data_IF_845850176466
#
_entry.id   IF_845850176466
#
_cell.length_a   1.000
_cell.length_b   1.000
_cell.length_c   1.000
_cell.angle_alpha   90.00
_cell.angle_beta   90.00
_cell.angle_gamma   90.00
#
_symmetry.space_group_name_H-M   'P 1'
#
loop_
_entity.id
_entity.type
_entity.pdbx_description
1 polymer ?
#
# COMPACT_ATOMS: atom_id res chain seq x y z
N UNK A 1 -11.82 13.87 -11.30
CA UNK A 1 -10.48 12.75 -10.71
C UNK A 1 -11.21 11.51 -11.11
N UNK A 2 -9.60 10.87 -11.33
CA UNK A 2 -9.88 9.29 -12.44
C UNK A 2 -10.05 8.69 -10.78
N UNK A 3 -11.24 7.30 -11.25
CA UNK A 3 -11.58 6.16 -10.23
C UNK A 3 -10.14 5.29 -10.36
N UNK A 4 -10.29 4.61 -9.44
CA UNK A 4 -9.11 3.79 -8.85
C UNK A 4 -9.05 1.95 -9.95
N UNK A 5 -10.38 2.36 -10.77
CA UNK A 5 -10.21 1.45 -12.21
C UNK A 5 -9.30 1.74 -13.19
N UNK A 6 -9.63 3.35 -13.22
CA UNK A 6 -9.40 3.95 -14.70
C UNK A 6 -7.62 4.49 -14.27
N UNK A 7 -7.00 4.69 -12.80
CA UNK A 7 -6.20 4.03 -12.62
C UNK A 7 -5.19 3.50 -12.91
N UNK A 8 -5.44 2.24 -12.55
CA UNK A 8 -4.92 0.75 -12.80
C UNK A 8 -5.50 0.31 -14.31
N UNK A 9 -6.03 0.72 -15.37
CA UNK A 9 -6.12 0.33 -16.48
C UNK A 9 -5.24 1.05 -17.38
N UNK A 10 -5.07 2.81 -17.06
CA UNK A 10 -3.71 3.21 -17.68
C UNK A 10 -2.65 2.59 -17.20
N UNK A 11 -2.19 1.75 -16.00
CA UNK A 11 -1.07 1.33 -15.44
C UNK A 11 -1.03 0.42 -16.43
N UNK A 12 -2.15 -0.43 -16.90
CA UNK A 12 -1.89 -2.18 -17.50
C UNK A 12 -1.54 -1.58 -18.66
N UNK A 13 -2.23 -0.43 -19.43
CA UNK A 13 -1.72 -0.23 -20.61
C UNK A 13 -0.72 0.90 -20.98
N UNK A 14 -0.25 1.78 -19.85
CA UNK A 14 1.13 1.63 -19.87
C UNK A 14 2.27 0.77 -20.02
N UNK A 15 2.11 -0.15 -18.96
CA UNK A 15 2.98 -1.40 -18.67
C UNK A 15 3.38 -2.21 -20.21
N UNK A 16 2.27 -2.30 -20.73
CA UNK A 16 2.12 -3.51 -21.92
C UNK A 16 2.82 -2.50 -22.92
N UNK A 17 2.33 -1.95 -22.92
CA UNK A 17 3.16 -0.61 -24.24
C UNK A 17 4.36 -0.42 -23.86
N UNK A 18 5.51 -0.58 -22.75
CA UNK A 18 6.33 -0.40 -22.79
C UNK A 18 7.07 -1.84 -22.78
N UNK A 19 6.50 -2.80 -22.24
CA UNK A 19 7.11 -4.51 -22.42
C UNK A 19 6.90 -5.02 -23.79
N UNK A 20 5.94 -4.77 -24.51
CA UNK A 20 5.48 -5.53 -25.79
C UNK A 20 6.23 -4.45 -26.77
N UNK A 21 5.87 -3.60 -26.85
CA UNK A 21 6.33 -2.43 -28.63
C UNK A 21 5.44 -2.91 -29.62
N UNK A 22 6.39 -2.98 -30.53
CA UNK A 22 5.86 -3.87 -31.39
C UNK A 22 5.68 -5.31 -31.80
N UNK A 23 6.08 -5.66 -30.52
CA UNK A 23 5.46 -7.18 -30.56
C UNK A 23 6.59 -8.25 -29.66
N UNK A 24 5.77 -8.83 -28.95
CA UNK A 24 6.51 -9.91 -28.46
C UNK A 24 7.31 -11.08 -29.76
N UNK A 25 8.30 -10.75 -30.16
CA UNK A 25 9.32 -11.14 -31.00
C UNK A 25 9.26 -12.87 -30.43
N UNK A 26 9.59 -12.90 -29.62
CA UNK A 26 9.58 -14.64 -29.11
C UNK A 26 8.58 -15.46 -29.22
N UNK A 27 7.30 -15.09 -29.01
CA UNK A 27 6.53 -15.35 -28.85
C UNK A 27 5.55 -16.04 -30.29
N UNK A 28 5.99 -14.68 -31.05
CA UNK A 28 5.77 -14.40 -32.28
C UNK A 28 6.28 -15.70 -33.47
N UNK A 29 7.63 -15.90 -33.05
CA UNK A 29 8.69 -16.52 -34.14
C UNK A 29 8.09 -18.10 -33.14
N UNK A 30 7.67 -18.41 -32.33
CA UNK A 30 7.65 -20.19 -32.09
C UNK A 30 6.84 -20.59 -31.37
N UNK A 31 5.44 -19.83 -31.72
CA UNK A 31 4.12 -20.25 -30.79
C UNK A 31 3.12 -19.80 -31.97
N UNK A 32 2.37 -20.72 -32.61
CA UNK A 32 1.15 -20.96 -33.80
C UNK A 32 0.40 -19.40 -32.89
N UNK A 33 -0.18 -18.84 -34.10
CA UNK A 33 -1.33 -18.05 -33.03
C UNK A 33 -2.66 -18.66 -32.67
N UNK A 34 -3.06 -19.69 -33.34
CA UNK A 34 -4.19 -20.69 -33.19
C UNK A 34 -4.12 -21.53 -31.75
N UNK A 35 -2.65 -21.92 -31.44
CA UNK A 35 -2.51 -22.26 -30.50
C UNK A 35 -2.84 -21.97 -29.09
N UNK A 36 -3.53 -23.17 -28.29
CA UNK A 36 -4.30 -22.62 -26.85
C UNK A 36 -3.49 -23.72 -26.25
N UNK A 37 -3.37 -23.32 -24.44
CA UNK A 37 -2.60 -23.43 -23.84
C UNK A 37 -3.20 -23.34 -22.48
N UNK A 38 -2.45 -23.84 -20.90
CA UNK A 38 -3.03 -24.17 -20.02
C UNK A 38 -1.60 -23.27 -19.00
N UNK A 39 -1.61 -22.12 -18.25
CA UNK A 39 -0.61 -22.11 -17.35
C UNK A 39 -0.94 -22.02 -16.03
N UNK A 40 -0.22 -22.24 -14.57
CA UNK A 40 -0.24 -22.45 -13.67
C UNK A 40 0.33 -21.28 -12.84
N UNK A 41 -0.53 -20.27 -11.83
CA UNK A 41 0.58 -19.44 -10.73
C UNK A 41 0.90 -20.33 -9.56
N UNK A 42 2.27 -20.34 -9.21
CA UNK A 42 2.86 -21.41 -8.03
C UNK A 42 3.50 -20.53 -7.37
N UNK A 43 3.42 -20.61 -5.92
CA UNK A 43 3.91 -19.71 -5.15
C UNK A 43 5.21 -20.42 -4.56
N UNK A 44 6.14 -19.51 -4.55
CA UNK A 44 7.67 -20.29 -4.37
C UNK A 44 7.92 -19.32 -2.84
N UNK A 45 7.95 -18.66 -2.16
CA UNK A 45 8.15 -18.35 -1.07
C UNK A 45 6.55 -18.14 0.24
N UNK A 46 6.94 -18.26 1.08
CA UNK A 46 5.81 -17.70 2.28
C UNK A 46 5.38 -16.84 2.22
N UNK A 47 4.33 -16.17 2.42
CA UNK A 47 3.66 -14.96 2.51
C UNK A 47 2.30 -14.59 2.51
N UNK A 48 1.73 -13.75 2.76
CA UNK A 48 0.57 -13.07 2.28
C UNK A 48 0.02 -12.39 0.36
N UNK A 49 -0.61 -13.48 0.21
CA UNK A 49 -1.42 -13.03 -1.38
C UNK A 49 -1.85 -11.78 -1.30
N UNK A 50 -1.79 -11.24 -2.26
CA UNK A 50 -2.43 -9.93 -2.84
C UNK A 50 -2.35 -9.42 -4.07
N UNK A 51 -3.60 -8.71 -4.31
CA UNK A 51 -3.51 -8.33 -6.68
C UNK A 51 -3.94 -9.82 -7.21
N UNK A 52 -5.24 -10.69 -6.24
CA UNK A 52 -5.68 -11.72 -7.38
C UNK A 52 -6.71 -10.70 -8.71
N UNK A 53 -7.40 -9.86 -8.35
CA UNK A 53 -8.24 -9.45 -8.65
C UNK A 53 -7.41 -8.29 -9.89
N UNK A 54 -6.24 -7.70 -9.31
CA UNK A 54 -6.01 -7.02 -10.61
C UNK A 54 -4.90 -8.12 -11.37
N UNK A 55 -4.46 -8.78 -11.10
CA UNK A 55 -3.87 -10.02 -12.07
C UNK A 55 -5.38 -10.49 -13.12
N UNK A 56 -6.30 -10.71 -12.98
CA UNK A 56 -7.30 -10.95 -13.32
C UNK A 56 -7.50 -9.83 -14.22
N UNK A 57 -7.77 -8.60 -13.74
CA UNK A 57 -7.90 -7.71 -14.76
C UNK A 57 -6.55 -7.19 -15.96
N UNK A 58 -5.72 -7.90 -15.82
CA UNK A 58 -3.98 -7.44 -16.44
C UNK A 58 -4.67 -8.54 -17.58
N UNK A 59 -5.08 -10.19 -16.98
CA UNK A 59 -5.36 -10.96 -18.17
C UNK A 59 -6.28 -10.12 -19.20
N UNK A 60 -7.73 -10.00 -18.43
CA UNK A 60 -8.65 -9.43 -19.28
C UNK A 60 -8.76 -8.34 -20.28
N UNK A 61 -8.15 -7.27 -19.88
CA UNK A 61 -7.37 -6.01 -20.63
C UNK A 61 -6.56 -6.84 -21.75
N UNK A 62 -6.06 -7.32 -21.45
CA UNK A 62 -4.96 -8.26 -22.84
C UNK A 62 -5.84 -8.79 -24.02
N UNK A 63 -6.84 -9.82 -23.41
CA UNK A 63 -7.39 -11.05 -23.65
C UNK A 63 -8.76 -11.07 -23.25
N UNK A 64 -10.17 -10.93 -23.75
CA UNK A 64 -10.93 -10.90 -22.72
C UNK A 64 -11.54 -12.52 -23.03
N UNK A 65 -10.68 -13.37 -23.92
CA UNK A 65 -11.05 -14.78 -23.58
C UNK A 65 -10.61 -15.79 -23.04
N UNK A 66 -9.64 -15.03 -22.19
CA UNK A 66 -8.65 -15.80 -21.15
C UNK A 66 -9.08 -16.24 -20.46
N UNK A 67 -9.31 -17.86 -19.94
CA UNK A 67 -10.23 -18.03 -18.73
C UNK A 67 -9.65 -18.67 -17.26
N UNK A 68 -9.63 -17.21 -16.44
CA UNK A 68 -9.45 -17.74 -15.30
C UNK A 68 -9.62 -18.15 -13.88
N UNK A 69 -9.13 -18.82 -13.72
CA UNK A 69 -9.80 -20.13 -12.33
C UNK A 69 -9.34 -19.72 -11.14
N UNK A 70 -10.04 -19.27 -10.05
CA UNK A 70 -9.02 -18.79 -8.54
C UNK A 70 -9.30 -19.51 -7.73
N UNK A 71 -7.97 -20.22 -7.44
CA UNK A 71 -8.19 -21.50 -6.39
C UNK A 71 -7.88 -20.55 -4.72
N UNK A 72 -7.31 -19.11 -4.24
CA UNK A 72 -6.18 -18.94 -3.64
C UNK A 72 -6.62 -17.33 -3.44
N UNK A 73 -7.26 -16.69 -2.65
CA UNK A 73 -7.99 -15.61 -2.69
C UNK A 73 -6.65 -14.25 -1.52
N UNK A 74 -7.09 -13.56 -1.93
CA UNK A 74 -6.02 -12.31 -1.43
C UNK A 74 -6.19 -11.85 -0.01
N UNK A 75 -5.40 -11.72 1.01
CA UNK A 75 -5.31 -12.09 2.10
C UNK A 75 -5.09 -13.23 2.60
N UNK A 76 -4.80 -14.28 1.95
CA UNK A 76 -4.78 -15.72 2.12
C UNK A 76 -3.13 -15.93 2.43
N UNK A 77 -2.80 -16.54 3.69
CA UNK A 77 -1.15 -17.35 3.91
C UNK A 77 -1.01 -18.55 2.74
N UNK A 78 0.19 -17.74 2.25
CA UNK A 78 0.19 -18.56 1.05
C UNK A 78 2.29 -19.31 1.53
N UNK A 79 2.05 -20.76 1.18
CA UNK A 79 3.63 -21.63 0.94
C UNK A 79 4.22 -21.71 -0.29
N UNK A 80 5.48 -22.44 -0.21
CA UNK A 80 6.05 -22.57 -1.20
C UNK A 80 5.12 -23.96 -2.10
N UNK A 81 4.53 -24.22 -3.06
CA UNK A 81 3.99 -25.08 -4.24
C UNK A 81 2.55 -25.12 -4.54
N UNK A 82 1.85 -24.07 -3.52
CA UNK A 82 0.67 -23.53 -3.39
C UNK A 82 0.19 -23.10 -4.82
N UNK A 83 -0.83 -23.49 -5.60
CA UNK A 83 -1.54 -23.16 -6.62
C UNK A 83 -2.60 -22.05 -6.58
N UNK A 84 -2.07 -20.83 -7.21
CA UNK A 84 -3.02 -19.47 -7.02
C UNK A 84 -3.91 -19.46 -7.39
N UNK A 85 -3.94 -19.78 -9.16
CA UNK A 85 -4.38 -19.91 -10.15
C UNK A 85 -4.09 -20.73 -11.35
N UNK A 86 -5.31 -21.07 -12.20
CA UNK A 86 -5.46 -21.64 -13.88
C UNK A 86 -5.34 -20.35 -14.71
N UNK A 87 -5.15 -20.39 -15.60
CA UNK A 87 -5.55 -20.00 -16.70
C UNK A 87 -5.22 -20.24 -18.31
N UNK A 88 -6.48 -20.42 -19.03
CA UNK A 88 -6.76 -21.25 -19.88
C UNK A 88 -7.26 -20.13 -21.08
N UNK A 89 -6.34 -20.88 -22.04
CA UNK A 89 -6.47 -19.66 -23.67
C UNK A 89 -5.43 -19.81 -24.38
N UNK A 90 -5.43 -18.29 -25.61
CA UNK A 90 -4.60 -18.76 -26.65
C UNK A 90 -2.84 -18.33 -25.39
N UNK A 91 -2.32 -19.31 -26.51
CA UNK A 91 -0.48 -19.55 -25.43
C UNK A 91 0.00 -18.18 -25.64
N UNK A 92 -0.31 -17.72 -26.81
CA UNK A 92 0.44 -15.99 -27.01
C UNK A 92 -0.03 -15.06 -25.75
N UNK A 93 -1.03 -15.16 -25.67
CA UNK A 93 -1.85 -13.86 -24.52
C UNK A 93 -1.09 -14.58 -23.33
N UNK A 94 -0.76 -15.92 -23.16
CA UNK A 94 -0.29 -16.49 -21.40
C UNK A 94 1.06 -15.78 -21.83
N UNK A 95 2.09 -16.12 -22.38
CA UNK A 95 2.99 -15.54 -22.60
C UNK A 95 2.99 -14.48 -22.23
N UNK A 96 2.53 -13.02 -23.27
CA UNK A 96 2.66 -11.59 -23.12
C UNK A 96 1.92 -11.52 -21.91
N UNK A 97 1.40 -11.53 -21.41
CA UNK A 97 0.93 -10.80 -19.84
C UNK A 97 1.39 -11.95 -18.88
N UNK A 98 1.84 -12.94 -18.56
CA UNK A 98 3.09 -13.38 -18.01
C UNK A 98 3.70 -12.19 -16.72
N UNK A 99 4.42 -11.22 -17.22
CA UNK A 99 5.28 -10.91 -16.82
C UNK A 99 4.89 -9.40 -15.93
N UNK A 100 3.87 -9.01 -16.52
CA UNK A 100 3.31 -8.11 -15.89
C UNK A 100 2.39 -8.56 -15.07
N UNK A 101 1.50 -9.54 -15.06
CA UNK A 101 1.14 -10.10 -14.30
C UNK A 101 1.48 -10.55 -12.51
N UNK A 102 2.66 -10.79 -13.00
CA UNK A 102 4.06 -11.30 -11.81
C UNK A 102 4.35 -9.87 -11.39
N UNK A 103 4.84 -9.27 -11.74
CA UNK A 103 5.61 -7.88 -11.27
C UNK A 103 3.98 -7.67 -10.36
N UNK A 104 3.15 -7.08 -10.57
CA UNK A 104 2.27 -6.90 -9.58
C UNK A 104 1.97 -7.57 -8.65
N UNK A 105 1.62 -9.19 -8.83
CA UNK A 105 0.88 -9.63 -7.99
C UNK A 105 2.44 -10.08 -6.85
N UNK A 106 3.62 -9.87 -7.33
CA UNK A 106 4.98 -10.32 -6.48
C UNK A 106 5.06 -9.01 -5.37
N UNK A 107 4.94 -7.84 -5.90
CA UNK A 107 5.32 -6.34 -5.67
C UNK A 107 3.93 -6.22 -4.39
N UNK A 108 2.46 -6.29 -4.61
CA UNK A 108 1.58 -6.69 -3.76
C UNK A 108 1.59 -7.33 -2.73
N UNK A 109 2.08 -8.93 -2.81
CA UNK A 109 2.13 -9.47 -2.05
C UNK A 109 3.14 -9.42 -1.06
N UNK A 110 4.26 -9.07 -1.62
CA UNK A 110 5.74 -8.28 -0.82
C UNK A 110 5.20 -7.54 -0.04
N UNK A 111 3.90 -6.46 0.09
CA UNK A 111 3.79 -5.47 0.73
C UNK A 111 2.66 -5.59 1.46
N UNK A 112 1.92 -6.96 1.44
CA UNK A 112 1.04 -7.54 2.07
C UNK A 112 1.44 -8.41 2.98
N UNK A 113 2.72 -9.04 2.50
CA UNK A 113 3.58 -10.22 3.66
C UNK A 113 4.55 -9.27 4.89
N UNK A 114 4.97 -7.66 4.41
CA UNK A 114 5.35 -7.16 5.12
C UNK A 114 4.79 -6.57 6.51
N UNK A 115 3.60 -5.77 5.73
CA UNK A 115 2.78 -5.21 6.95
C UNK A 115 1.87 -5.95 7.54
N UNK A 116 1.95 -7.45 7.35
CA UNK A 116 1.26 -8.40 8.10
C UNK A 116 2.24 -8.92 9.11
N UNK A 117 3.48 -9.16 9.05
CA UNK A 117 4.67 -9.03 9.82
C UNK A 117 4.45 -8.04 10.53
N UNK A 118 4.45 -6.86 10.82
CA UNK A 118 4.15 -5.41 11.37
C UNK A 118 3.14 -5.80 12.22
N UNK A 119 2.11 -5.77 11.47
CA UNK A 119 0.89 -5.53 12.56
C UNK A 119 0.88 -6.82 13.47
N UNK A 120 0.95 -7.91 13.05
CA UNK A 120 0.98 -9.06 13.41
C UNK A 120 2.20 -8.96 15.23
N UNK A 121 3.00 -7.90 14.92
CA UNK A 121 4.48 -8.45 16.14
C UNK A 121 3.26 -7.41 16.80
N UNK A 122 2.37 -6.17 16.35
CA UNK A 122 1.82 -5.21 17.47
C UNK A 122 1.47 -5.51 18.16
N UNK A 123 0.14 -6.86 17.92
CA UNK A 123 -1.14 -7.59 18.00
C UNK A 123 -0.32 -8.37 19.63
N UNK A 124 0.85 -9.02 18.66
CA UNK A 124 1.52 -10.29 19.50
C UNK A 124 2.21 -9.30 21.05
N UNK A 125 2.46 -7.89 20.86
CA UNK A 125 3.13 -6.98 22.20
C UNK A 125 1.83 -6.55 22.94
N UNK A 126 0.68 -6.96 22.47
CA UNK A 126 -0.60 -6.62 23.25
C UNK A 126 -1.24 -4.90 23.57
N UNK A 127 -0.63 -4.55 21.89
CA UNK A 127 -0.84 -3.12 21.70
C UNK A 127 -2.27 -2.64 20.98
N UNK A 128 -2.63 -1.82 21.05
CA UNK A 128 -3.87 -1.29 19.75
C UNK A 128 -3.57 -0.75 18.83
N UNK A 129 -2.51 -0.67 18.80
CA UNK A 129 -1.74 0.36 17.64
C UNK A 129 -1.48 -0.27 16.53
N UNK A 130 -2.14 0.59 15.03
CA UNK A 130 -2.23 0.18 13.85
C UNK A 130 -1.13 0.38 12.85
N UNK A 131 -0.74 0.02 11.83
CA UNK A 131 0.18 0.17 11.08
C UNK A 131 -0.23 0.95 10.01
N UNK A 132 0.20 2.40 9.84
CA UNK A 132 0.06 3.03 8.36
C UNK A 132 1.09 3.13 7.24
N UNK A 133 0.25 3.05 6.00
CA UNK A 133 1.22 3.66 5.57
C UNK A 133 1.51 4.84 5.21
N UNK A 134 1.89 5.77 3.78
CA UNK A 134 2.57 7.10 3.40
C UNK A 134 2.49 7.14 2.33
N UNK A 135 2.86 8.33 1.66
CA UNK A 135 3.21 8.94 0.54
C UNK A 135 4.33 8.68 -0.40
N UNK A 136 4.80 7.91 0.30
CA UNK A 136 6.23 6.98 -0.42
C UNK A 136 6.18 6.09 -1.42
N UNK A 137 5.24 5.97 -2.45
CA UNK A 137 5.08 4.82 -2.96
C UNK A 137 5.44 4.89 -4.27
N UNK A 138 5.51 3.81 -5.41
CA UNK A 138 6.20 3.92 -6.77
C UNK A 138 5.20 4.82 -7.24
N UNK A 139 5.37 5.65 -8.17
CA UNK A 139 4.85 6.62 -9.07
C UNK A 139 4.08 5.50 -10.09
N UNK A 140 2.53 5.67 -10.18
CA UNK A 140 1.42 5.17 -10.55
C UNK A 140 1.23 4.12 -10.06
N UNK A 141 1.44 3.27 -9.19
CA UNK A 141 1.29 2.13 -8.23
C UNK A 141 0.36 2.56 -6.75
N UNK A 142 0.97 3.49 -6.89
CA UNK A 142 0.12 4.14 -5.23
C UNK A 142 -1.47 3.28 -5.03
N UNK A 143 -2.52 3.62 -5.64
CA UNK A 143 -3.27 2.38 -5.22
C UNK A 143 -3.33 1.27 -5.06
N UNK A 144 -2.38 0.06 -5.65
CA UNK A 144 -2.02 -1.01 -5.99
C UNK A 144 -1.56 -1.35 -4.40
N UNK A 145 -0.56 -0.47 -4.42
CA UNK A 145 0.44 -0.51 -3.00
C UNK A 145 -0.33 -0.47 -1.71
N UNK A 146 -1.05 0.32 -1.94
CA UNK A 146 -2.19 1.35 -0.98
C UNK A 146 -3.13 -0.08 -0.74
N UNK A 147 -3.71 -0.77 -1.33
CA UNK A 147 -4.46 -1.95 -1.56
C UNK A 147 -3.80 -2.80 -0.54
N UNK A 148 -2.62 -3.20 -0.77
CA UNK A 148 -1.78 -4.69 -0.69
C UNK A 148 -1.73 -4.14 0.93
N UNK A 149 -1.08 -3.03 1.16
CA UNK A 149 -1.50 -2.64 2.46
C UNK A 149 -2.64 -2.78 3.42
N UNK A 150 -3.49 -2.48 3.20
CA UNK A 150 -5.11 -2.83 3.82
C UNK A 150 -5.20 -4.63 3.75
N UNK A 151 -5.15 -5.51 2.48
CA UNK A 151 -5.05 -6.50 2.55
C UNK A 151 -4.16 -7.47 3.73
N UNK A 152 -2.96 -6.93 3.41
CA UNK A 152 -1.67 -7.04 4.67
C UNK A 152 -2.32 -6.86 6.37
N UNK A 153 -3.41 -6.15 6.52
CA UNK A 153 -3.49 -5.89 7.86
C UNK A 153 -3.39 -4.65 8.44
N UNK A 154 -2.22 -3.61 7.53
CA UNK A 154 -2.47 -2.66 8.17
C UNK A 154 -3.70 -1.06 7.74
N UNK A 155 -3.80 -0.27 7.56
CA UNK A 155 -4.44 0.96 7.38
C UNK A 155 -3.47 1.84 6.77
N UNK A 156 -4.72 3.07 5.21
CA UNK A 156 -4.01 3.72 5.20
C UNK A 156 -3.80 5.01 5.61
N UNK A 157 -2.76 5.78 5.68
CA UNK A 157 -2.64 7.24 5.58
C UNK A 157 -3.80 7.90 4.25
N UNK A 158 -3.54 8.69 4.44
CA UNK A 158 -3.89 9.95 3.21
C UNK A 158 -3.80 9.24 1.77
N UNK A 159 -4.59 9.23 0.92
CA UNK A 159 -4.16 8.62 -0.21
C UNK A 159 -3.42 9.61 -1.42
N UNK A 160 -3.54 10.87 -1.22
CA UNK A 160 -3.35 11.97 -1.72
C UNK A 160 -2.93 13.27 -1.37
N UNK A 161 -3.15 14.27 -1.77
CA UNK A 161 -2.95 16.25 -0.89
C UNK A 161 -4.59 16.41 -1.06
N UNK A 162 -5.19 15.43 -1.14
CA UNK A 162 -6.48 15.88 -1.58
C UNK A 162 -7.74 15.19 -0.60
N UNK A 163 -7.12 14.58 -0.17
CA UNK A 163 -8.07 13.49 0.50
C UNK A 163 -8.03 13.82 2.61
N UNK A 164 -7.29 14.47 2.73
CA UNK A 164 -6.66 15.03 3.90
C UNK A 164 -5.43 16.40 4.10
N UNK A 165 -5.84 17.23 5.34
CA UNK A 165 -4.75 18.43 5.14
C UNK A 165 -3.82 17.80 6.27
N UNK A 166 -2.60 17.70 5.80
CA UNK A 166 -1.54 17.46 6.68
C UNK A 166 -0.32 18.35 6.74
N UNK A 167 0.00 19.00 8.01
CA UNK A 167 0.44 20.12 7.91
C UNK A 167 1.93 19.89 8.76
N UNK A 168 3.05 19.93 7.63
CA UNK A 168 4.36 19.77 7.99
C UNK A 168 4.91 20.14 8.95
N UNK A 169 6.19 20.43 8.99
CA UNK A 169 6.88 20.82 9.35
C UNK A 169 7.12 22.21 8.28
N UNK A 170 8.14 22.07 7.19
CA UNK A 170 7.58 23.38 6.41
C UNK A 170 6.41 23.97 6.34
N UNK A 171 5.17 23.67 6.10
CA UNK A 171 4.00 23.89 6.65
C UNK A 171 4.20 25.03 7.65
N UNK A 172 4.56 24.12 8.75
CA UNK A 172 4.41 24.93 9.82
C UNK A 172 4.95 26.33 10.24
N UNK A 173 6.46 26.40 9.76
CA UNK A 173 7.41 27.05 9.58
C UNK A 173 7.18 28.19 8.76
N UNK A 174 6.48 28.27 7.42
CA UNK A 174 6.47 29.33 6.56
C UNK A 174 4.79 29.80 6.85
N UNK A 175 3.98 29.54 7.74
CA UNK A 175 2.76 30.12 8.34
C UNK A 175 3.16 30.61 9.52
N UNK A 176 4.61 30.57 10.02
CA UNK A 176 4.43 31.32 11.84
C UNK A 176 4.33 30.48 12.92
N UNK A 177 3.87 29.58 12.87
CA UNK A 177 3.84 28.44 13.97
C UNK A 177 2.25 27.88 13.88
N UNK A 178 2.30 26.34 14.90
CA UNK A 178 1.90 25.69 14.64
C UNK A 178 -0.22 25.54 14.78
N UNK A 179 0.08 27.18 15.91
CA UNK A 179 -1.15 27.86 15.82
C UNK A 179 -2.07 28.76 14.23
N UNK A 180 -0.86 29.13 13.66
CA UNK A 180 -1.42 29.71 12.70
C UNK A 180 -1.67 28.89 11.43
N UNK A 181 -1.22 28.02 11.25
CA UNK A 181 -1.35 26.82 10.76
C UNK A 181 -2.54 25.75 10.54
N UNK A 182 -2.94 25.62 11.91
CA UNK A 182 -4.04 24.74 12.49
C UNK A 182 -5.32 26.13 11.53
N UNK A 183 -5.13 27.36 12.40
CA UNK A 183 -6.57 27.93 12.20
C UNK A 183 -6.32 28.42 10.82
N UNK A 184 -5.60 28.71 9.87
CA UNK A 184 -5.49 28.52 8.23
C UNK A 184 -6.45 27.46 7.69
N UNK A 185 -5.87 26.44 7.97
CA UNK A 185 -6.26 25.10 7.33
C UNK A 185 -8.10 24.90 7.65
N UNK A 186 -8.54 25.48 9.05
CA UNK A 186 -9.46 25.51 9.37
C UNK A 186 -10.72 26.35 8.56
N UNK A 187 -9.65 27.68 8.79
CA UNK A 187 -10.58 28.74 7.49
C UNK A 187 -10.43 28.21 6.47
N UNK A 188 -9.53 27.77 5.68
CA UNK A 188 -9.81 26.95 3.95
C UNK A 188 -11.05 26.48 3.81
N UNK A 189 -11.19 24.79 4.84
CA UNK A 189 -11.91 24.08 4.72
C UNK A 189 -13.58 24.88 5.01
N UNK A 190 -13.75 25.72 5.76
CA UNK A 190 -14.94 26.88 5.72
C UNK A 190 -15.16 27.33 4.71
N UNK A 191 -13.91 27.73 3.96
CA UNK A 191 -14.41 28.86 3.08
C UNK A 191 -14.53 28.45 1.48
N UNK A 192 -14.27 27.13 1.46
CA UNK A 192 -14.37 26.10 0.22
C UNK A 192 -15.38 25.16 0.69
N UNK A 193 -15.72 24.96 1.50
CA UNK A 193 -16.98 23.78 1.61
C UNK A 193 -15.60 22.49 1.46
N UNK A 194 -14.92 22.08 2.48
CA UNK A 194 -14.20 21.42 2.43
C UNK A 194 -14.37 20.59 4.19
N UNK A 195 -15.15 21.21 4.90
CA UNK A 195 -15.18 20.67 6.11
C UNK A 195 -15.22 19.33 6.66
N UNK A 196 -15.37 18.36 5.75
CA UNK A 196 -14.96 17.12 5.99
C UNK A 196 -13.23 16.53 6.05
N UNK A 197 -12.70 17.60 5.45
CA UNK A 197 -11.15 16.93 4.86
C UNK A 197 -10.72 16.81 6.73
N UNK A 198 -10.07 15.75 7.23
CA UNK A 198 -9.04 15.51 8.68
C UNK A 198 -7.93 16.56 8.37
N UNK A 199 -7.68 17.41 9.44
CA UNK A 199 -6.61 17.90 9.33
C UNK A 199 -5.52 17.18 10.43
N UNK A 200 -4.70 16.83 9.95
CA UNK A 200 -3.24 16.58 10.57
C UNK A 200 -2.15 17.65 11.00
N UNK A 201 -1.48 17.44 12.56
CA UNK A 201 -0.36 18.58 12.50
C UNK A 201 0.65 17.81 12.95
N UNK A 202 1.78 17.44 12.10
CA UNK A 202 3.48 17.25 12.35
C UNK A 202 4.07 18.40 13.76
N UNK A 203 4.19 17.73 15.02
CA UNK A 203 4.74 18.13 16.06
C UNK A 203 6.07 17.81 16.23
N UNK A 204 6.63 18.78 16.95
CA UNK A 204 8.80 18.34 16.70
C UNK A 204 8.86 18.39 18.35
N UNK A 205 7.88 18.98 18.98
CA UNK A 205 8.21 19.08 20.28
C UNK A 205 6.79 19.54 21.30
N UNK A 206 7.13 19.72 23.00
CA UNK A 206 5.70 20.09 23.54
C UNK A 206 5.45 21.05 23.25
N UNK A 207 6.38 22.35 23.14
CA UNK A 207 5.40 23.23 23.02
C UNK A 207 4.42 23.49 21.72
N UNK A 208 4.72 22.85 20.01
CA UNK A 208 4.16 22.58 19.18
C UNK A 208 2.96 21.96 19.90
N UNK A 209 2.96 20.52 20.45
CA UNK A 209 2.02 20.07 20.69
C UNK A 209 1.14 20.75 22.11
N UNK A 210 1.35 21.56 22.72
CA UNK A 210 0.30 22.62 23.67
C UNK A 210 -0.50 23.07 22.52
N UNK A 211 0.05 23.78 21.79
CA UNK A 211 -0.88 24.58 20.29
C UNK A 211 -1.38 24.30 20.12
N UNK A 212 -1.04 22.52 18.77
CA UNK A 212 -1.69 22.07 18.12
C UNK A 212 -3.19 21.25 18.94
N UNK A 213 -3.12 21.07 20.24
CA UNK A 213 -4.20 20.78 21.52
C UNK A 213 -4.86 21.81 21.21
N UNK A 214 -4.31 22.98 21.64
CA UNK A 214 -5.14 24.00 22.20
C UNK A 214 -6.12 24.62 20.84
N UNK A 215 -5.53 24.18 19.54
CA UNK A 215 -6.33 25.21 18.30
C UNK A 215 -7.25 23.76 18.00
N UNK A 216 -7.30 22.11 18.43
CA UNK A 216 -7.43 21.19 18.00
C UNK A 216 -7.47 20.72 16.29
N UNK A 217 -7.04 19.48 16.12
CA UNK A 217 -7.26 19.02 15.04
C UNK A 217 -7.16 17.48 14.90
N UNK A 218 -7.65 16.97 14.06
CA UNK A 218 -8.58 15.44 14.17
C UNK A 218 -7.15 14.40 14.49
N UNK A 219 -5.92 14.63 14.20
CA UNK A 219 -4.86 13.77 14.58
C UNK A 219 -3.50 14.52 14.80
N UNK A 220 -2.45 14.18 15.77
CA UNK A 220 -1.47 14.86 15.74
C UNK A 220 -0.16 13.82 15.55
N UNK A 221 0.83 14.12 14.87
CA UNK A 221 1.88 13.23 14.16
C UNK A 221 3.15 13.38 15.27
N UNK A 222 3.50 12.94 15.84
CA UNK A 222 4.65 13.06 16.67
C UNK A 222 6.19 12.66 16.07
N UNK A 223 6.79 13.76 15.21
CA UNK A 223 7.73 13.66 14.30
C UNK A 223 9.21 13.14 14.89
N UNK A 224 10.09 12.35 15.22
CA UNK A 224 11.33 12.04 15.73
C UNK A 224 11.08 12.46 17.10
N UNK A 225 9.95 11.85 17.79
CA UNK A 225 10.07 11.86 19.17
C UNK A 225 10.56 10.35 19.63
N UNK A 226 10.91 10.30 21.17
CA UNK A 226 11.52 9.06 21.81
C UNK A 226 10.13 8.09 22.36
N UNK A 227 10.36 7.06 22.36
CA UNK A 227 9.33 6.15 22.94
C UNK A 227 8.93 6.66 24.23
N UNK A 228 9.94 7.36 25.07
CA UNK A 228 9.97 7.66 26.47
C UNK A 228 8.17 9.27 26.09
N UNK A 229 9.00 10.76 25.41
CA UNK A 229 8.62 11.51 24.81
C UNK A 229 7.06 11.49 24.57
N UNK A 230 6.72 10.38 23.57
CA UNK A 230 5.97 9.92 22.97
C UNK A 230 4.77 9.25 24.41
N UNK A 231 5.30 8.59 25.04
CA UNK A 231 4.21 8.53 26.38
C UNK A 231 3.83 9.61 26.92
N UNK A 232 4.91 10.54 27.27
CA UNK A 232 4.36 11.68 27.46
C UNK A 232 3.05 12.68 26.68
N UNK A 233 3.55 12.53 25.78
CA UNK A 233 2.78 13.28 24.52
C UNK A 233 1.38 12.51 24.52
N UNK A 234 1.06 11.02 24.39
CA UNK A 234 0.07 10.38 24.79
C UNK A 234 -1.02 10.84 25.82
N UNK A 235 -0.31 11.01 27.10
CA UNK A 235 -0.64 11.56 28.07
C UNK A 235 -1.38 13.33 28.23
N UNK A 236 -0.41 13.25 27.59
CA UNK A 236 -0.86 14.98 27.61
C UNK A 236 -2.01 15.02 26.28
N UNK A 237 -2.06 14.15 25.13
CA UNK A 237 -3.27 14.48 24.23
C UNK A 237 -4.51 13.51 24.68
N UNK A 238 -4.41 13.14 25.96
CA UNK A 238 -5.41 12.09 26.86
C UNK A 238 -7.24 12.07 26.04
N UNK A 239 -6.70 11.36 24.60
CA UNK A 239 -7.87 11.50 23.65
C UNK A 239 -8.38 11.81 22.99
N UNK A 240 -7.70 13.35 23.11
CA UNK A 240 -8.55 14.59 22.48
C UNK A 240 -8.73 14.20 20.89
N UNK A 241 -7.47 13.84 20.31
CA UNK A 241 -7.52 13.48 18.84
C UNK A 241 -6.45 12.08 18.40
N UNK A 242 -6.67 11.90 17.46
CA UNK A 242 -5.61 10.17 17.43
C UNK A 242 -4.28 10.85 17.60
N UNK A 243 -3.43 10.21 17.44
CA UNK A 243 -2.28 9.91 17.54
C UNK A 243 -1.78 8.92 17.19
N UNK A 244 -0.43 9.83 16.10
CA UNK A 244 0.42 9.07 15.19
C UNK A 244 2.13 9.17 15.49
N UNK A 245 2.82 8.24 15.59
CA UNK A 245 4.43 8.44 15.67
C UNK A 245 5.24 7.84 14.36
N UNK A 246 6.34 8.92 14.39
CA UNK A 246 6.76 9.31 12.51
C UNK A 246 7.80 9.87 13.02
N UNK A 247 8.80 9.16 11.82
CA UNK A 247 10.30 9.38 12.05
C UNK A 247 10.92 8.14 12.37
N UNK A 248 11.82 7.44 11.29
CA UNK A 248 12.76 6.78 11.43
C UNK A 248 12.76 5.08 12.41
N UNK A 249 11.61 5.21 12.63
CA UNK A 249 10.89 3.92 13.28
C UNK A 249 11.05 2.85 12.31
N UNK A 250 11.67 2.20 12.78
CA UNK A 250 11.97 0.53 11.93
C UNK A 250 11.21 -0.35 12.53
N UNK A 251 10.63 -1.81 12.52
CA UNK A 251 10.71 -3.00 12.57
C UNK A 251 10.74 -3.24 14.10
N UNK A 252 12.34 -3.51 14.14
CA UNK A 252 12.70 -3.85 15.71
C UNK A 252 13.18 -2.50 16.52
N UNK A 253 12.27 -1.05 16.17
CA UNK A 253 12.14 -0.15 17.13
C UNK A 253 11.03 0.36 16.96
N UNK A 254 9.95 -0.30 16.90
CA UNK A 254 8.66 -0.01 17.07
C UNK A 254 7.37 -0.29 18.46
N UNK A 255 7.96 -1.42 18.94
CA UNK A 255 7.56 -1.92 19.93
C UNK A 255 7.12 -0.63 21.18
N UNK A 256 8.30 0.10 21.59
CA UNK A 256 8.24 0.68 22.90
C UNK A 256 7.14 2.52 22.49
N UNK A 257 6.98 2.41 20.87
CA UNK A 257 6.17 3.63 20.57
C UNK A 257 5.17 2.80 20.58
N UNK A 258 4.39 1.93 20.43
CA UNK A 258 3.40 1.02 20.61
C UNK A 258 2.70 1.22 21.63
N UNK A 259 3.76 0.87 22.66
CA UNK A 259 3.50 0.80 24.22
C UNK A 259 3.24 1.84 24.69
N UNK A 260 3.88 3.26 24.38
CA UNK A 260 3.69 4.13 24.45
C UNK A 260 2.33 4.53 24.50
N UNK A 261 1.15 4.02 23.50
CA UNK A 261 -0.33 4.13 23.71
C UNK A 261 -0.42 4.98 22.04
N UNK A 262 0.15 4.97 21.54
CA UNK A 262 -0.49 5.84 20.29
C UNK A 262 -1.61 4.81 19.44
N UNK A 263 -2.24 5.63 19.02
CA UNK A 263 -3.23 4.89 17.82
C UNK A 263 -2.52 4.38 16.49
N UNK A 264 -1.52 5.06 15.79
CA UNK A 264 -0.81 4.78 14.48
C UNK A 264 0.81 4.76 15.01
N UNK A 265 1.14 4.20 13.95
CA UNK A 265 2.55 4.13 13.42
C UNK A 265 2.94 4.02 12.03
N UNK A 266 3.55 5.50 11.50
CA UNK A 266 4.10 4.94 9.95
C UNK A 266 4.91 4.46 9.90
N UNK A 267 4.85 3.84 8.64
CA UNK A 267 6.40 2.78 7.49
C UNK A 267 6.49 3.35 6.38
N UNK A 268 7.21 4.24 5.95
CA UNK A 268 7.29 4.35 4.11
C UNK A 268 8.07 2.93 4.31
N UNK A 269 8.45 2.52 4.61
CA UNK A 269 9.72 0.90 4.19
C UNK A 269 8.44 -0.17 3.60
N UNK A 270 7.33 -0.03 3.70
CA UNK A 270 6.17 -0.97 3.09
C UNK A 270 6.12 -0.81 2.19
N UNK A 271 6.43 0.20 1.59
CA UNK A 271 5.93 0.53 -0.05
C UNK A 271 7.49 0.98 -0.77
N UNK A 272 8.39 1.50 0.18
CA UNK A 272 9.54 2.01 -0.55
C UNK A 272 10.65 1.05 -0.65
N UNK A 273 10.77 0.01 0.02
CA UNK A 273 11.59 -1.18 0.48
C UNK A 273 10.99 -2.00 0.89
N UNK A 274 10.18 -2.63 -0.35
CA UNK A 274 9.54 -4.20 -0.07
C UNK A 274 10.20 -4.80 -1.12
N UNK A 275 10.53 -6.29 -0.44
CA UNK A 275 11.11 -7.46 -1.53
C UNK A 275 9.77 -8.07 -1.92
N UNK A 276 9.84 -8.29 -3.04
CA UNK A 276 8.67 -9.51 -3.89
C UNK A 276 8.27 -10.28 -3.43
N UNK A 277 7.14 -10.94 -3.08
CA UNK A 277 7.18 -12.45 -2.95
C UNK A 277 7.29 -12.86 -3.94
N UNK A 278 8.02 -14.25 -3.90
CA UNK A 278 8.61 -15.12 -5.11
C UNK A 278 7.47 -15.92 -5.85
N UNK A 279 7.32 -16.23 -7.24
CA UNK A 279 6.42 -16.51 -7.66
C UNK A 279 6.83 -16.85 -8.85
N UNK A 280 5.83 -17.86 -9.62
CA UNK A 280 6.07 -18.47 -11.21
C UNK A 280 5.19 -18.94 -11.71
N UNK A 281 5.07 -18.50 -13.11
CA UNK A 281 3.89 -18.55 -14.15
C UNK A 281 4.40 -19.90 -15.06
N UNK A 282 3.85 -21.30 -15.43
CA UNK A 282 4.20 -22.38 -15.63
C UNK A 282 3.06 -22.66 -16.65
N UNK A 283 3.48 -23.05 -17.68
CA UNK A 283 3.07 -24.12 -18.44
C UNK A 283 2.62 -25.32 -17.91
N UNK A 284 1.47 -25.92 -18.26
CA UNK A 284 0.85 -27.52 -17.87
C UNK A 284 1.07 -27.88 -19.12
N UNK A 285 1.88 -28.57 -18.86
CA UNK A 285 2.39 -29.64 -20.07
C UNK A 285 2.24 -31.16 -20.21
N UNK A 286 0.72 -31.53 -21.05
CA UNK A 286 0.55 -32.80 -21.05
C UNK A 286 1.89 -33.83 -20.82
N UNK A 287 1.92 -34.79 -19.88
CA UNK A 287 3.26 -35.95 -19.96
C UNK A 287 2.52 -36.64 -21.12
N UNK A 288 2.45 -36.07 -22.25
CA UNK A 288 2.03 -37.94 -23.20
C UNK A 288 2.75 -39.29 -22.87
#
# INVERSE_FOLDING_TARGET
MLSVEELNDKLIELAFSEDIGDGDHTTLCCIPADAKGESRLLIKEEGVLAGVDVAKRVFHHFDPELQVEVFVEDGTHVKPGDIVMSVKGRTQSLLQTERLMLNILQRMSGIATMTHKYQQALIDAGTKTRVLDTRKTTPGMRMLEKEAVKIGGGMNHRIGLFDMILLKDNHVDFCGGVHNAISMAKQYCKDHGKDDLKIECEVRNFTELEEALNEGCDRIMFDNFTPEDTRKAVEMVAGRCETESSGGITFDTMIPYAQAGVDFISFGALTHSVKGLDMSFKAVVSKD
#
